data_IF_882950430686
#
_entry.id   IF_882950430686
#
_cell.length_a   1.000
_cell.length_b   1.000
_cell.length_c   1.000
_cell.angle_alpha   90.00
_cell.angle_beta   90.00
_cell.angle_gamma   90.00
#
_symmetry.space_group_name_H-M   'P 1'
#
loop_
_entity.id
_entity.type
_entity.pdbx_description
1 polymer ?
#
# COMPACT_ATOMS: atom_id res chain seq x y z
N UNK A 1 25.03 1.50 4.10
CA UNK A 1 25.73 0.50 2.89
C UNK A 1 24.68 1.13 2.08
N UNK A 2 24.68 1.09 0.65
CA UNK A 2 23.35 1.60 -0.25
C UNK A 2 23.01 -0.09 -0.40
N UNK A 3 21.85 0.10 -0.93
CA UNK A 3 21.30 -1.84 -0.58
C UNK A 3 22.19 -2.25 -2.15
N UNK A 4 22.86 -3.35 -2.62
CA UNK A 4 23.17 -3.16 -3.99
C UNK A 4 22.37 -4.59 -4.65
N UNK A 5 21.07 -3.74 -5.37
CA UNK A 5 19.86 -4.40 -5.77
C UNK A 5 20.55 -5.66 -7.20
N UNK A 6 21.53 -5.43 -7.79
CA UNK A 6 21.97 -5.45 -8.51
C UNK A 6 22.79 -6.98 -8.38
N UNK A 7 22.92 -7.24 -7.31
CA UNK A 7 23.54 -8.84 -6.61
C UNK A 7 21.91 -9.23 -6.76
N UNK A 8 21.22 -9.44 -6.78
CA UNK A 8 20.08 -9.89 -6.35
C UNK A 8 18.81 -10.53 -7.37
N UNK A 9 18.24 -11.69 -7.50
CA UNK A 9 16.85 -11.45 -7.87
C UNK A 9 16.04 -10.67 -8.75
N UNK A 10 15.61 -10.37 -9.80
CA UNK A 10 14.82 -9.30 -10.91
C UNK A 10 13.11 -9.43 -10.02
N UNK A 11 12.96 -10.02 -8.63
CA UNK A 11 11.56 -10.47 -8.10
C UNK A 11 12.30 -10.17 -6.93
N UNK A 12 10.48 -9.57 -6.47
CA UNK A 12 10.04 -8.87 -4.77
C UNK A 12 9.45 -9.88 -3.96
N UNK A 13 9.95 -10.15 -2.96
CA UNK A 13 8.69 -10.73 -1.49
C UNK A 13 8.83 -9.51 -0.60
N UNK A 14 7.55 -8.65 -1.01
CA UNK A 14 7.11 -7.61 -0.26
C UNK A 14 6.44 -8.19 1.21
N UNK A 15 6.83 -7.67 1.72
CA UNK A 15 6.39 -8.05 3.46
C UNK A 15 6.32 -9.74 4.26
N UNK A 16 7.61 -9.71 3.68
CA UNK A 16 8.04 -11.11 3.62
C UNK A 16 7.56 -12.49 5.20
N UNK A 17 7.72 -11.44 6.08
CA UNK A 17 8.09 -12.25 7.16
C UNK A 17 9.28 -13.10 7.65
N UNK A 18 8.49 -14.44 8.28
CA UNK A 18 9.05 -15.66 7.95
C UNK A 18 9.08 -16.16 6.93
N UNK A 19 8.21 -15.66 5.66
CA UNK A 19 8.30 -17.10 4.76
C UNK A 19 9.19 -16.48 3.49
N UNK A 20 9.89 -16.27 3.89
CA UNK A 20 11.08 -16.02 2.69
C UNK A 20 11.17 -17.20 1.57
N UNK A 21 11.21 -16.10 0.26
CA UNK A 21 11.10 -17.25 -1.01
C UNK A 21 12.38 -16.83 -1.79
N UNK A 22 12.85 -17.92 -1.94
CA UNK A 22 14.07 -18.39 -3.06
C UNK A 22 13.78 -17.62 -4.26
N UNK A 23 15.20 -17.24 -4.61
CA UNK A 23 14.79 -16.44 -6.16
C UNK A 23 14.32 -14.77 -5.65
N UNK A 24 13.96 -14.22 -4.98
CA UNK A 24 13.43 -13.40 -4.82
C UNK A 24 14.43 -12.07 -4.08
N UNK A 25 14.04 -11.26 -3.74
CA UNK A 25 14.52 -10.34 -2.53
C UNK A 25 13.62 -10.19 -1.62
N UNK A 26 14.29 -10.49 -0.48
CA UNK A 26 12.71 -10.26 0.30
C UNK A 26 12.83 -9.29 1.28
N UNK A 27 11.75 -8.81 1.25
CA UNK A 27 11.46 -7.22 1.82
C UNK A 27 10.61 -7.39 3.00
N UNK A 28 11.27 -6.68 4.26
CA UNK A 28 10.80 -6.46 4.88
C UNK A 28 10.18 -4.93 5.80
N UNK A 29 9.65 -5.18 7.06
CA UNK A 29 10.15 -3.83 7.98
C UNK A 29 11.06 -4.08 9.27
N UNK A 30 10.33 -5.36 9.72
CA UNK A 30 11.12 -5.81 10.76
C UNK A 30 12.36 -7.09 10.60
N UNK A 31 13.66 -5.94 10.84
CA UNK A 31 14.87 -7.06 10.64
C UNK A 31 14.87 -8.09 11.76
N UNK A 32 14.60 -8.49 12.84
CA UNK A 32 13.70 -9.63 13.26
C UNK A 32 13.86 -10.86 12.29
N UNK A 33 12.91 -10.92 11.25
CA UNK A 33 12.89 -11.42 9.92
C UNK A 33 13.93 -12.00 9.37
N UNK A 34 14.72 -10.98 9.35
CA UNK A 34 16.23 -11.44 8.28
C UNK A 34 15.99 -11.52 6.98
N UNK A 35 15.33 -10.42 6.46
CA UNK A 35 15.09 -9.81 5.15
C UNK A 35 16.22 -9.36 4.48
N UNK A 36 16.12 -9.69 3.08
CA UNK A 36 17.38 -9.45 2.54
C UNK A 36 17.90 -7.73 2.39
N UNK A 37 16.16 -6.74 2.70
CA UNK A 37 15.97 -5.97 2.62
C UNK A 37 15.14 -5.04 3.64
N UNK A 38 15.67 -4.34 4.68
CA UNK A 38 14.84 -3.95 5.34
C UNK A 38 14.42 -2.71 5.23
N UNK A 39 13.04 -1.99 4.75
CA UNK A 39 12.76 -1.35 4.57
C UNK A 39 11.02 -1.14 4.50
N UNK A 40 10.26 -0.08 4.62
CA UNK A 40 9.01 -0.05 4.20
C UNK A 40 8.39 -0.29 3.25
N UNK A 41 7.38 -0.94 2.69
CA UNK A 41 6.96 -1.88 1.65
C UNK A 41 6.51 -0.59 0.67
N UNK A 42 5.51 0.49 1.27
CA UNK A 42 4.91 1.88 0.88
C UNK A 42 6.16 2.80 -0.18
N UNK A 43 7.33 2.73 0.91
CA UNK A 43 8.44 3.72 0.15
C UNK A 43 9.86 3.15 -0.24
N UNK A 44 9.63 2.20 -1.05
CA UNK A 44 11.11 1.51 -1.81
C UNK A 44 11.92 1.96 -1.85
N UNK A 45 11.93 3.49 -1.37
CA UNK A 45 13.55 4.49 -1.97
C UNK A 45 14.77 3.28 -2.07
N UNK A 46 15.18 2.38 -1.79
CA UNK A 46 16.55 1.87 -1.65
C UNK A 46 16.66 1.18 -3.25
N UNK A 47 15.17 0.76 -4.27
CA UNK A 47 15.27 0.29 -4.75
C UNK A 47 14.71 1.25 -6.37
N UNK A 48 15.30 0.44 -7.32
CA UNK A 48 15.41 1.60 -8.62
C UNK A 48 13.80 1.84 -9.46
N UNK A 49 13.87 2.57 -10.18
CA UNK A 49 12.47 2.70 -10.94
C UNK A 49 12.67 1.49 -12.24
N UNK A 50 11.57 1.01 -12.33
CA UNK A 50 11.41 0.18 -14.00
C UNK A 50 12.38 -1.01 -14.10
N UNK A 51 12.67 -1.50 -12.65
CA UNK A 51 14.22 -2.51 -12.76
C UNK A 51 13.34 -4.06 -12.56
N UNK A 52 12.58 -4.40 -12.09
CA UNK A 52 12.11 -5.77 -11.33
C UNK A 52 11.30 -6.18 -12.15
N UNK A 53 11.15 -7.34 -12.42
CA UNK A 53 9.83 -8.34 -13.44
C UNK A 53 8.96 -8.55 -12.86
N UNK A 54 8.77 -8.58 -11.51
CA UNK A 54 8.07 -9.46 -10.73
C UNK A 54 7.74 -9.12 -9.47
N UNK A 55 6.34 -8.80 -8.47
CA UNK A 55 6.77 -8.83 -7.36
C UNK A 55 5.42 -9.74 -6.62
N UNK A 56 5.85 -9.86 -5.79
CA UNK A 56 5.15 -10.95 -4.63
C UNK A 56 4.81 -10.49 -3.56
N UNK A 57 3.53 -9.60 -3.37
CA UNK A 57 2.79 -9.41 -2.10
C UNK A 57 2.10 -9.73 -0.85
N UNK A 58 1.80 -10.64 -0.68
CA UNK A 58 0.66 -11.66 -0.27
C UNK A 58 0.62 -11.26 1.77
N UNK A 59 -0.52 -11.04 1.89
CA UNK A 59 -1.41 -10.56 2.59
C UNK A 59 -0.33 -9.81 3.66
N UNK A 60 -0.19 -8.44 2.79
CA UNK A 60 0.67 -7.21 2.87
C UNK A 60 -0.06 -5.79 2.56
N UNK A 61 -0.73 -5.99 1.98
CA UNK A 61 -1.81 -4.79 1.45
C UNK A 61 -2.71 -4.17 2.83
N UNK A 62 -2.90 -5.11 3.41
CA UNK A 62 -4.19 -4.99 4.54
C UNK A 62 -3.99 -4.13 5.75
N UNK A 63 -2.32 -4.89 5.62
CA UNK A 63 -1.35 -4.05 7.11
C UNK A 63 -1.70 -2.47 7.25
N UNK A 64 -1.60 -1.85 5.62
CA UNK A 64 -1.79 -0.79 5.48
C UNK A 64 -2.74 0.17 5.75
N UNK A 65 -2.57 1.04 6.64
CA UNK A 65 -3.83 1.92 6.36
C UNK A 65 -4.39 1.97 5.19
N UNK A 66 -5.96 2.08 4.94
CA UNK A 66 -6.39 2.76 4.12
C UNK A 66 -6.10 3.91 2.96
N UNK A 67 -5.92 5.38 3.57
CA UNK A 67 -5.25 5.83 2.88
C UNK A 67 -3.89 5.68 2.38
N UNK A 68 -2.70 4.66 2.54
CA UNK A 68 -1.81 4.53 2.23
C UNK A 68 -2.08 3.10 1.10
N UNK A 69 -2.45 2.63 0.96
CA UNK A 69 -2.86 1.59 -0.13
C UNK A 69 -2.73 2.06 -1.52
N UNK A 70 -3.40 2.99 -1.94
CA UNK A 70 -3.10 3.71 -3.19
C UNK A 70 -1.71 3.94 -3.67
N UNK A 71 -0.95 5.17 -3.27
CA UNK A 71 0.07 5.23 -3.22
C UNK A 71 1.32 4.04 -2.78
N UNK A 72 1.06 2.72 -1.74
CA UNK A 72 1.51 1.63 -1.71
C UNK A 72 1.66 1.48 -3.14
N UNK A 73 0.31 0.81 -3.89
CA UNK A 73 0.47 0.26 -4.70
C UNK A 73 1.09 1.11 -6.38
N UNK A 74 1.32 2.36 -6.37
CA UNK A 74 1.95 3.21 -7.44
C UNK A 74 3.57 2.99 -7.26
N UNK A 75 4.20 2.72 -5.55
CA UNK A 75 5.40 2.66 -5.46
C UNK A 75 5.49 1.63 -6.01
N UNK A 76 5.03 0.01 -5.73
CA UNK A 76 5.01 -1.10 -6.76
C UNK A 76 4.78 -1.12 -8.15
N UNK A 77 4.29 -0.25 -8.51
CA UNK A 77 4.31 0.42 -10.11
C UNK A 77 5.30 0.51 -10.27
N UNK A 78 6.30 1.65 -9.62
CA UNK A 78 7.47 2.60 -9.87
C UNK A 78 8.49 1.34 -10.19
N UNK A 79 8.62 0.59 -9.02
CA UNK A 79 9.91 -0.50 -9.14
C UNK A 79 9.35 -1.29 -10.39
N UNK A 80 8.58 -1.65 -11.23
CA UNK A 80 8.15 -2.67 -11.59
C UNK A 80 8.81 -2.54 -12.88
N UNK A 81 9.32 -2.80 -14.01
CA UNK A 81 9.55 -2.51 -15.15
C UNK A 81 7.91 -2.50 -15.90
N UNK A 82 7.46 -2.23 -16.90
CA UNK A 82 6.54 -2.07 -17.81
C UNK A 82 6.62 -3.38 -18.50
N UNK A 83 5.33 -3.96 -18.36
CA UNK A 83 5.21 -5.79 -18.61
C UNK A 83 5.60 -6.60 -17.55
N UNK A 84 6.23 -5.86 -16.43
CA UNK A 84 6.28 -7.12 -15.25
C UNK A 84 5.24 -7.04 -14.43
N UNK A 85 4.70 -8.20 -13.62
CA UNK A 85 3.55 -8.76 -12.97
C UNK A 85 3.97 -8.31 -11.35
N UNK A 86 2.56 -7.96 -11.11
CA UNK A 86 2.45 -7.88 -9.62
C UNK A 86 1.19 -8.73 -8.86
N UNK A 87 2.05 -10.20 -8.14
CA UNK A 87 0.64 -11.08 -7.94
C UNK A 87 0.59 -10.31 -6.05
N UNK A 88 -0.84 -10.51 -5.70
CA UNK A 88 -1.66 -10.11 -4.78
C UNK A 88 -2.59 -10.69 -4.18
N UNK A 89 -2.18 -11.19 -2.82
CA UNK A 89 -3.30 -12.18 -1.85
C UNK A 89 -3.46 -10.97 -0.71
N UNK A 90 -5.07 -10.69 -0.78
CA UNK A 90 -6.07 -10.04 -0.11
C UNK A 90 -7.18 -10.59 0.55
N UNK A 91 -7.36 -9.98 1.76
CA UNK A 91 -8.93 -10.72 1.80
C UNK A 91 -9.94 -10.47 1.36
N UNK A 92 -10.90 -11.04 0.86
CA UNK A 92 -12.34 -10.65 -0.04
C UNK A 92 -13.34 -10.50 1.05
N UNK A 93 -13.69 -9.43 1.81
CA UNK A 93 -14.58 -8.61 2.68
C UNK A 93 -16.22 -9.75 2.02
N UNK A 94 -16.68 -9.71 0.83
CA UNK A 94 -17.83 -10.25 0.46
C UNK A 94 -17.37 -12.15 0.66
N UNK A 95 -16.40 -12.40 0.46
CA UNK A 95 -16.49 -13.90 0.85
C UNK A 95 -16.17 -14.41 2.21
N UNK A 96 -15.86 -13.37 3.08
CA UNK A 96 -16.08 -13.45 4.75
C UNK A 96 -17.59 -13.47 5.31
N UNK A 97 -18.03 -12.47 4.45
CA UNK A 97 -19.42 -12.28 5.21
C UNK A 97 -20.18 -13.66 4.53
N UNK A 98 -19.91 -14.26 3.44
CA UNK A 98 -20.84 -15.25 2.94
C UNK A 98 -20.22 -16.62 3.69
N UNK A 99 -19.25 -16.61 4.48
CA UNK A 99 -18.74 -17.53 5.25
C UNK A 99 -19.38 -17.15 6.26
N UNK A 100 -19.87 -16.58 7.22
CA UNK A 100 -20.43 -16.34 8.24
C UNK A 100 -21.95 -16.89 8.30
N UNK A 101 -22.36 -16.81 7.33
CA UNK A 101 -23.40 -17.15 7.27
C UNK A 101 -24.11 -18.42 7.29
N UNK A 102 -22.83 -19.54 7.09
CA UNK A 102 -22.80 -21.16 6.47
C UNK A 102 -23.28 -21.64 7.78
N UNK A 103 -23.55 -22.65 8.21
CA UNK A 103 -24.81 -23.48 9.14
C UNK A 103 -22.63 -24.06 10.01
N UNK A 104 -21.80 -24.36 9.10
CA UNK A 104 -20.38 -25.19 9.73
C UNK A 104 -19.63 -23.73 9.86
N UNK A 105 -20.04 -22.63 10.09
CA UNK A 105 -18.84 -21.64 10.65
C UNK A 105 -19.81 -21.27 12.07
N UNK A 106 -20.84 -21.22 12.11
CA UNK A 106 -21.45 -21.04 13.59
C UNK A 106 -20.96 -21.25 14.55
N UNK A 107 -19.97 -22.46 14.91
CA UNK A 107 -19.36 -22.76 16.10
C UNK A 107 -18.45 -21.63 16.06
N UNK A 108 -18.00 -21.42 17.77
CA UNK A 108 -17.41 -19.96 17.98
C UNK A 108 -15.82 -19.73 17.73
N UNK A 109 -15.12 -21.26 17.72
CA UNK A 109 -13.55 -21.64 17.01
C UNK A 109 -13.72 -20.93 15.41
N UNK A 110 -14.99 -21.33 14.41
CA UNK A 110 -15.27 -21.01 13.48
C UNK A 110 -15.43 -19.34 13.49
N UNK A 111 -16.02 -18.95 14.12
CA UNK A 111 -16.29 -17.46 14.57
C UNK A 111 -14.77 -16.22 14.50
N UNK A 112 -14.55 -17.49 15.29
CA UNK A 112 -13.02 -16.74 15.91
C UNK A 112 -12.03 -16.53 14.70
N UNK A 113 -11.69 -17.66 13.97
CA UNK A 113 -11.23 -17.49 12.84
C UNK A 113 -11.58 -16.82 11.77
N UNK A 114 -12.81 -16.66 11.62
CA UNK A 114 -13.58 -15.80 10.34
C UNK A 114 -13.11 -14.01 10.74
N UNK A 115 -13.49 -13.67 12.09
CA UNK A 115 -12.76 -12.60 12.65
C UNK A 115 -11.58 -12.50 12.69
N UNK A 116 -10.51 -13.20 12.38
CA UNK A 116 -9.27 -13.04 12.10
C UNK A 116 -8.66 -13.04 10.83
N UNK A 117 -9.56 -13.59 10.13
CA UNK A 117 -9.39 -13.55 8.55
C UNK A 117 -9.59 -11.65 8.34
N UNK A 118 -10.65 -11.47 9.16
CA UNK A 118 -10.91 -10.19 8.70
C UNK A 118 -9.87 -8.99 9.29
N UNK A 119 -9.84 -9.37 10.41
CA UNK A 119 -9.11 -7.88 11.23
C UNK A 119 -7.70 -8.38 11.48
N UNK A 120 -6.84 -9.61 11.13
CA UNK A 120 -5.37 -10.04 11.72
C UNK A 120 -6.11 -10.76 12.92
N UNK A 121 -5.27 -11.86 13.56
CA UNK A 121 -4.87 -12.32 13.99
C UNK A 121 -4.94 -11.77 15.66
N UNK A 122 -4.13 -10.25 15.68
CA UNK A 122 -3.77 -9.65 16.81
C UNK A 122 -2.72 -10.24 17.60
N UNK A 123 -2.43 -11.13 17.31
CA UNK A 123 -1.35 -11.78 18.12
C UNK A 123 0.43 -11.07 18.21
N UNK A 124 0.53 -9.77 17.76
CA UNK A 124 1.69 -9.29 17.75
C UNK A 124 1.22 -7.70 17.12
N UNK A 125 2.33 -7.31 17.28
CA UNK A 125 2.06 -5.71 17.16
C UNK A 125 1.92 -5.88 15.43
N UNK A 126 1.41 -4.94 15.00
CA UNK A 126 1.09 -4.89 12.93
C UNK A 126 0.59 -6.09 12.97
N UNK A 127 -0.45 -6.96 13.44
CA UNK A 127 -0.84 -8.32 13.06
C UNK A 127 -2.28 -8.12 12.89
N UNK A 128 -2.63 -6.61 12.52
CA UNK A 128 -4.32 -5.71 12.18
C UNK A 128 -4.14 -5.34 11.16
N UNK A 129 -5.33 -5.91 10.20
CA UNK A 129 -5.99 -5.45 9.20
C UNK A 129 -6.75 -4.12 8.90
N UNK A 130 -6.27 -3.19 8.29
CA UNK A 130 -7.20 -1.71 8.70
C UNK A 130 -8.05 -1.80 7.38
N UNK A 131 -8.25 -2.73 6.64
CA UNK A 131 -8.87 -2.49 5.60
C UNK A 131 -9.01 -4.28 4.66
N UNK A 132 -10.23 -4.52 4.43
CA UNK A 132 -10.37 -5.78 3.83
C UNK A 132 -11.25 -5.04 2.36
N UNK A 133 -10.65 -6.04 1.09
CA UNK A 133 -11.01 -5.58 -0.17
C UNK A 133 -12.68 -6.28 -0.62
N UNK A 134 -13.21 -5.19 -1.67
CA UNK A 134 -14.26 -6.10 -2.39
C UNK A 134 -13.39 -6.26 -4.06
N UNK A 135 -14.16 -7.01 -5.05
CA UNK A 135 -13.32 -7.15 -6.17
C UNK A 135 -13.52 -5.87 -6.53
N UNK A 136 -14.41 -4.79 -7.14
CA UNK A 136 -14.78 -3.70 -7.61
C UNK A 136 -13.15 -2.59 -7.13
N UNK A 137 -13.48 -2.48 -5.78
CA UNK A 137 -12.37 -1.63 -4.62
C UNK A 137 -10.81 -2.24 -5.53
N UNK A 138 -10.42 -3.29 -5.35
CA UNK A 138 -9.15 -3.93 -5.24
C UNK A 138 -9.06 -3.54 -7.20
N UNK A 139 -9.85 -3.89 -8.03
CA UNK A 139 -9.50 -3.45 -9.68
C UNK A 139 -9.51 -1.74 -9.69
N UNK A 140 -10.27 -1.05 -8.98
CA UNK A 140 -10.35 0.10 -9.14
C UNK A 140 -8.80 0.88 -8.77
N UNK A 141 -8.18 0.13 -7.27
CA UNK A 141 -7.04 0.33 -6.59
C UNK A 141 -6.00 0.18 -7.83
N UNK A 142 -6.09 -1.09 -8.35
CA UNK A 142 -4.86 -1.31 -9.61
C UNK A 142 -5.24 -0.30 -10.64
N UNK A 143 -5.99 -0.27 -10.88
CA UNK A 143 -5.90 0.54 -12.34
C UNK A 143 -5.64 2.00 -12.21
N UNK A 144 -6.05 2.17 -11.14
CA UNK A 144 -5.41 3.59 -11.02
C UNK A 144 -3.80 3.82 -10.66
N UNK A 145 -3.36 3.18 -10.34
CA UNK A 145 -1.81 2.51 -9.89
C UNK A 145 -1.43 2.02 -11.17
N UNK A 146 -1.88 2.08 -12.33
CA UNK A 146 -1.59 1.73 -13.92
C UNK A 146 -1.06 0.25 -14.12
N UNK A 147 -1.70 -0.86 -13.37
CA UNK A 147 -1.78 -1.91 -13.73
C UNK A 147 -2.95 -2.30 -13.96
N UNK A 148 -2.67 -3.59 -15.08
CA UNK A 148 -4.23 -4.30 -15.73
C UNK A 148 -4.17 -5.10 -14.99
N UNK A 149 -5.13 -6.44 -14.72
CA UNK A 149 -5.55 -7.24 -14.08
C UNK A 149 -5.86 -8.44 -15.35
N UNK A 150 -4.72 -9.29 -14.79
CA UNK A 150 -4.86 -10.06 -16.06
C UNK A 150 -5.99 -11.36 -15.36
N UNK A 151 -5.60 -11.84 -14.07
CA UNK A 151 -6.46 -12.75 -13.28
C UNK A 151 -6.88 -12.64 -12.16
N UNK A 152 -8.44 -12.47 -11.26
CA UNK A 152 -8.60 -12.50 -9.89
C UNK A 152 -9.18 -14.10 -9.71
N UNK A 153 -8.91 -14.71 -8.96
CA UNK A 153 -9.38 -15.54 -7.99
C UNK A 153 -9.80 -15.74 -6.85
N UNK A 154 -10.77 -16.86 -6.45
CA UNK A 154 -10.95 -16.34 -4.59
C UNK A 154 -10.35 -17.79 -4.00
N UNK A 155 -9.38 -17.97 -3.46
CA UNK A 155 -9.24 -18.73 -2.59
C UNK A 155 -9.94 -19.07 -1.19
N UNK A 156 -10.04 -20.25 -1.13
CA UNK A 156 -10.92 -20.90 0.45
C UNK A 156 -11.83 -19.93 0.28
N UNK A 157 -13.06 -19.34 -0.48
CA UNK A 157 -13.69 -18.66 -0.81
C UNK A 157 -13.80 -17.22 0.07
N UNK A 158 -12.78 -16.55 0.52
CA UNK A 158 -12.45 -15.43 1.34
C UNK A 158 -11.05 -14.71 0.41
N UNK A 159 -10.57 -14.94 0.27
CA UNK A 159 -8.52 -14.52 -0.29
C UNK A 159 -9.04 -14.26 -1.33
N UNK A 160 -8.79 -12.83 -1.94
CA UNK A 160 -8.59 -12.89 -3.67
C UNK A 160 -6.92 -13.12 -3.28
N UNK A 161 -6.48 -13.84 -5.04
CA UNK A 161 -5.52 -14.11 -5.80
C UNK A 161 -5.53 -13.49 -6.73
N UNK A 162 -4.59 -12.01 -7.03
CA UNK A 162 -4.66 -11.44 -8.36
C UNK A 162 -3.48 -11.45 -8.77
N UNK A 163 -3.40 -11.71 -10.15
CA UNK A 163 -2.33 -11.38 -11.21
C UNK A 163 -2.59 -10.11 -12.05
N UNK A 164 -1.63 -9.13 -11.91
CA UNK A 164 -2.05 -7.84 -12.15
C UNK A 164 -0.41 -7.11 -13.28
N UNK A 165 -0.75 -6.48 -14.44
CA UNK A 165 0.73 -6.01 -15.01
C UNK A 165 0.74 -5.26 -15.29
N UNK A 166 1.86 -4.68 -15.55
CA UNK A 166 2.16 -2.48 -15.27
C UNK A 166 2.04 -2.62 -16.68
N UNK A 167 0.64 -2.07 -16.89
CA UNK A 167 0.85 -1.02 -18.55
C UNK A 167 1.08 -0.04 -18.76
N UNK A 168 1.11 0.87 -17.50
CA UNK A 168 1.62 2.39 -17.15
C UNK A 168 2.11 2.93 -16.53
N UNK A 169 3.38 3.72 -17.06
CA UNK A 169 4.40 3.96 -15.56
C UNK A 169 3.39 5.04 -14.72
N UNK A 170 3.20 4.71 -13.36
CA UNK A 170 2.45 6.18 -12.49
C UNK A 170 3.97 6.22 -11.53
N UNK A 171 3.75 7.26 -10.94
CA UNK A 171 4.82 8.07 -9.80
C UNK A 171 4.32 8.89 -8.80
N UNK A 172 4.30 8.40 -7.61
CA UNK A 172 3.61 9.13 -6.62
C UNK A 172 4.37 10.43 -6.48
N UNK A 173 3.34 11.41 -6.17
CA UNK A 173 3.83 12.78 -5.73
C UNK A 173 5.44 12.70 -5.21
N UNK A 174 6.19 13.54 -5.92
CA UNK A 174 7.72 13.75 -4.66
C UNK A 174 7.43 14.01 -3.55
N UNK A 175 6.41 14.71 -2.83
CA UNK A 175 5.96 14.76 -1.59
C UNK A 175 6.18 13.81 -0.73
N UNK A 176 5.84 12.44 -1.25
CA UNK A 176 5.84 11.07 -0.49
C UNK A 176 7.04 10.96 -0.40
N UNK A 177 8.44 11.36 -1.06
CA UNK A 177 9.55 10.78 -0.45
C UNK A 177 10.32 11.43 0.63
N UNK A 178 9.36 12.91 1.10
CA UNK A 178 10.25 13.85 1.80
C UNK A 178 10.71 13.20 3.57
N UNK A 179 11.54 13.64 4.14
CA UNK A 179 12.09 12.49 5.02
C UNK A 179 11.76 13.63 6.64
N UNK A 180 11.64 14.74 6.26
CA UNK A 180 10.65 15.22 7.55
C UNK A 180 9.22 15.90 7.19
N UNK A 181 8.57 16.30 8.06
CA UNK A 181 7.07 16.49 7.40
C UNK A 181 7.17 18.10 7.61
N UNK A 182 8.00 18.38 7.52
CA UNK A 182 7.87 20.28 7.15
C UNK A 182 8.62 19.75 5.78
N UNK A 183 9.22 19.43 5.43
CA UNK A 183 9.16 19.33 4.01
C UNK A 183 8.21 18.82 2.58
N UNK A 184 7.61 17.86 3.88
CA UNK A 184 6.18 16.95 2.89
C UNK A 184 4.95 18.34 2.76
N UNK A 185 5.02 18.77 4.40
CA UNK A 185 4.48 19.90 4.24
C UNK A 185 4.25 20.84 2.69
N UNK A 186 5.22 21.68 3.10
CA UNK A 186 5.80 22.75 1.74
C UNK A 186 5.43 22.13 0.73
N UNK A 187 5.72 20.41 0.54
CA UNK A 187 6.05 20.02 -0.41
C UNK A 187 3.94 19.51 -1.30
N UNK A 188 3.28 19.39 -0.22
CA UNK A 188 2.18 19.04 -0.58
C UNK A 188 1.37 20.57 -0.59
N UNK A 189 2.23 21.76 0.06
CA UNK A 189 1.32 23.01 -0.66
C UNK A 189 1.42 23.40 -1.49
N UNK A 190 2.77 23.36 -2.12
CA UNK A 190 3.34 23.43 -3.82
C UNK A 190 2.70 22.71 -4.43
N UNK A 191 2.29 21.31 -4.34
CA UNK A 191 2.12 20.39 -5.38
C UNK A 191 0.30 20.41 -5.27
N UNK A 192 -0.25 20.55 -4.59
CA UNK A 192 -2.12 21.10 -4.43
C UNK A 192 -2.41 21.96 -4.65
N UNK A 193 -2.22 22.83 -3.90
CA UNK A 193 -2.47 24.46 -3.95
C UNK A 193 -1.59 25.07 -4.79
N UNK A 194 -0.24 25.08 -5.55
CA UNK A 194 0.46 25.64 -6.53
C UNK A 194 0.45 26.75 -5.73
N UNK A 195 1.07 26.91 -4.54
CA UNK A 195 1.66 27.76 -3.90
C UNK A 195 2.92 27.54 -2.77
N UNK A 196 3.78 28.39 -2.20
CA UNK A 196 3.83 27.97 -0.85
C UNK A 196 3.29 28.10 0.38
N UNK A 197 4.03 27.31 1.03
CA UNK A 197 2.87 27.15 2.73
C UNK A 197 3.32 28.63 3.13
N UNK A 198 2.12 28.82 3.77
CA UNK A 198 2.35 30.28 4.44
C UNK A 198 2.62 29.52 6.15
N UNK A 199 3.05 30.74 7.13
CA UNK A 199 3.43 30.43 8.20
C UNK A 199 2.28 29.71 9.33
N UNK A 200 1.45 29.94 8.98
CA UNK A 200 -0.19 29.15 9.83
C UNK A 200 -0.32 28.04 9.25
N UNK A 201 -0.52 27.86 8.24
CA UNK A 201 -0.62 26.63 7.18
C UNK A 201 0.09 25.82 7.95
N UNK A 202 1.76 26.30 8.00
CA UNK A 202 2.70 25.14 7.97
C UNK A 202 2.86 24.57 9.71
N UNK A 203 2.47 25.65 9.99
CA UNK A 203 2.57 25.27 11.94
C UNK A 203 0.91 24.22 12.10
N UNK A 204 -0.32 24.67 11.57
CA UNK A 204 -1.25 24.12 11.70
C UNK A 204 -1.16 22.69 11.24
N UNK A 205 -0.72 22.46 9.75
CA UNK A 205 -0.73 21.19 9.85
C UNK A 205 0.37 20.36 10.10
N UNK A 206 1.73 21.09 10.51
CA UNK A 206 2.69 20.23 11.70
C UNK A 206 2.34 19.71 12.76
N UNK A 207 1.33 20.55 13.38
CA UNK A 207 0.72 20.17 14.72
C UNK A 207 -0.46 18.97 14.59
N UNK A 208 -0.85 18.82 13.25
CA UNK A 208 -1.64 17.46 12.89
C UNK A 208 -0.44 16.43 13.01
N UNK A 209 0.49 16.29 11.95
CA UNK A 209 1.55 15.33 12.21
C UNK A 209 1.85 14.78 13.09
N UNK A 210 2.26 15.81 13.89
CA UNK A 210 2.40 15.83 15.50
C UNK A 210 1.85 15.06 16.37
N UNK A 211 0.54 14.82 16.30
CA UNK A 211 -0.65 14.33 17.06
C UNK A 211 -0.65 13.31 16.52
N UNK A 212 -0.05 12.55 15.60
CA UNK A 212 -0.50 11.19 14.73
C UNK A 212 -1.15 10.92 13.31
N UNK A 213 -2.00 12.04 13.23
CA UNK A 213 -2.72 12.27 11.74
C UNK A 213 -1.52 11.74 10.93
N UNK A 214 -2.31 11.09 9.70
CA UNK A 214 -1.15 10.74 8.30
C UNK A 214 -0.68 11.33 7.58
N UNK A 215 0.34 11.64 6.45
CA UNK A 215 0.16 12.67 5.94
C UNK A 215 -1.14 12.58 4.51
N UNK A 216 -1.32 11.79 4.80
CA UNK A 216 -2.82 10.90 3.60
C UNK A 216 -3.74 12.25 3.98
N UNK A 217 -3.87 12.38 5.09
CA UNK A 217 -5.06 12.94 5.95
C UNK A 217 -4.91 14.71 5.22
N UNK A 218 -3.33 15.00 5.19
CA UNK A 218 -3.20 16.48 5.38
C UNK A 218 -3.49 16.79 4.09
N UNK A 219 -3.24 15.78 3.02
CA UNK A 219 -3.07 15.95 1.49
C UNK A 219 -4.52 15.91 0.91
N UNK A 220 -5.32 15.06 1.44
CA UNK A 220 -6.96 15.40 1.83
C UNK A 220 -7.36 16.91 2.23
N UNK A 221 -6.97 16.80 3.00
CA UNK A 221 -7.42 18.38 3.34
C UNK A 221 -7.31 19.23 2.44
N UNK A 222 -6.18 19.42 2.07
CA UNK A 222 -5.88 20.22 1.72
C UNK A 222 -6.26 20.15 0.35
N UNK A 223 -6.88 18.80 -0.73
CA UNK A 223 -7.87 18.65 -1.50
C UNK A 223 -9.25 19.02 -1.36
N UNK A 224 -9.73 19.06 -0.24
CA UNK A 224 -10.71 19.21 0.00
C UNK A 224 -11.41 20.65 0.18
N UNK A 225 -10.36 21.28 0.04
CA UNK A 225 -10.38 23.34 0.38
C UNK A 225 -11.59 23.64 -0.45
N UNK A 226 -11.75 25.15 -0.10
CA UNK A 226 -12.40 25.79 -1.38
C UNK A 226 -11.17 26.47 -2.37
N UNK A 227 -9.81 26.54 -1.51
CA UNK A 227 -8.78 27.00 -2.53
C UNK A 227 -8.35 26.02 -3.31
N UNK A 228 -8.75 24.57 -3.27
CA UNK A 228 -8.26 24.08 -4.33
C UNK A 228 -9.24 23.93 -5.89
N UNK A 229 -10.19 23.75 -5.12
CA UNK A 229 -11.59 23.80 -5.90
C UNK A 229 -11.35 25.62 -6.45
N UNK A 230 -11.29 26.01 -6.05
CA UNK A 230 -11.12 27.34 -7.22
C UNK A 230 -9.75 27.76 -7.82
N UNK A 231 -8.97 26.51 -7.84
CA UNK A 231 -7.85 25.97 -9.01
C UNK A 231 -8.18 25.37 -9.78
N UNK A 232 -9.18 24.23 -9.40
CA UNK A 232 -9.58 23.35 -10.50
C UNK A 232 -10.72 24.01 -11.08
N UNK A 233 -11.59 24.76 -10.78
CA UNK A 233 -12.60 25.53 -12.03
C UNK A 233 -12.00 26.76 -12.91
N UNK A 234 -10.55 26.91 -12.75
CA UNK A 234 -9.49 27.90 -13.47
C UNK A 234 -9.12 27.02 -14.72
N UNK A 235 -9.08 25.70 -14.48
CA UNK A 235 -8.48 24.39 -15.46
C UNK A 235 -9.57 24.35 -16.81
#
# INVERSE_FOLDING_TARGET
MEFDFTAYPKKLNLGAGLDRKEGFVNVDLNDCHAPDLVCDVSVLKPLPDDYYDYILAQDILEHLPKSKCQNTLIEWNRVLCIGGKLEIQVPDIIGIFKLFQKPENRPIENQERLLGNLFGTQNYVGDFHYIGFTEELLVHYLSEAGFQVESICVKDEWLFHVIAKKIMSKRCDLMYYQESDEDFIKTAFATVLQRDADPGGLEFYRSILKSGIPRESVVNALKASDEFRQIQSKR
#
